data_IF_035000325460
#
_entry.id   IF_035000325460
#
_cell.length_a   1.000
_cell.length_b   1.000
_cell.length_c   1.000
_cell.angle_alpha   90.00
_cell.angle_beta   90.00
_cell.angle_gamma   90.00
#
_symmetry.space_group_name_H-M   'P 1'
#
loop_
_entity.id
_entity.type
_entity.pdbx_description
1 polymer ?
#
# COMPACT_ATOMS: atom_id res chain seq x y z
N UNK A 1 35.74 18.97 -36.91
CA UNK A 1 35.57 18.29 -35.44
C UNK A 1 34.17 18.22 -34.77
N UNK A 2 33.60 16.82 -35.11
CA UNK A 2 32.32 16.34 -34.77
C UNK A 2 32.27 15.73 -33.46
N UNK A 3 32.09 16.45 -32.34
CA UNK A 3 31.52 15.90 -30.91
C UNK A 3 30.65 14.17 -31.84
N UNK A 4 31.09 13.05 -31.15
CA UNK A 4 30.26 11.86 -30.76
C UNK A 4 29.81 12.24 -29.20
N UNK A 5 28.68 12.05 -29.04
CA UNK A 5 27.66 11.79 -28.20
C UNK A 5 27.99 10.28 -27.83
N UNK A 6 28.94 10.24 -26.83
CA UNK A 6 28.99 8.32 -26.31
C UNK A 6 27.49 8.55 -25.13
N UNK A 7 26.68 7.86 -26.02
CA UNK A 7 25.81 6.94 -25.48
C UNK A 7 25.98 6.07 -24.31
N UNK A 8 26.30 5.96 -23.25
CA UNK A 8 26.34 5.22 -22.35
C UNK A 8 25.35 4.44 -21.90
N UNK A 9 24.52 3.44 -22.73
CA UNK A 9 23.78 2.43 -22.10
C UNK A 9 24.01 1.73 -20.82
N UNK A 10 23.39 2.11 -19.87
CA UNK A 10 24.01 0.91 -18.73
C UNK A 10 23.54 -0.45 -19.15
N UNK A 11 24.15 -1.21 -18.68
CA UNK A 11 24.03 -2.88 -18.96
C UNK A 11 22.59 -3.32 -19.11
N UNK A 12 22.35 -3.47 -19.59
CA UNK A 12 20.73 -4.58 -19.25
C UNK A 12 21.45 -5.43 -18.49
N UNK A 13 21.08 -5.74 -17.14
CA UNK A 13 21.33 -6.62 -15.98
C UNK A 13 19.96 -7.64 -16.53
N UNK A 14 20.24 -8.83 -17.22
CA UNK A 14 19.15 -9.58 -17.41
C UNK A 14 19.47 -10.35 -16.32
N UNK A 15 17.80 -10.23 -15.51
CA UNK A 15 17.34 -11.34 -14.81
C UNK A 15 17.00 -12.54 -15.16
N UNK A 16 17.16 -12.85 -16.27
CA UNK A 16 16.96 -14.67 -16.26
C UNK A 16 17.49 -15.79 -15.67
N UNK A 17 19.00 -15.17 -14.47
CA UNK A 17 19.12 -16.21 -13.75
C UNK A 17 18.88 -15.83 -12.12
N UNK A 18 17.95 -15.77 -11.74
CA UNK A 18 17.07 -15.41 -10.52
C UNK A 18 15.78 -16.62 -10.78
N UNK A 19 16.09 -17.75 -11.19
CA UNK A 19 14.99 -18.86 -10.60
C UNK A 19 14.75 -19.09 -9.17
N UNK A 20 13.78 -18.09 -8.73
CA UNK A 20 13.31 -17.99 -7.11
C UNK A 20 12.63 -19.40 -7.38
N UNK A 21 13.81 -20.14 -6.42
CA UNK A 21 13.02 -21.94 -6.17
C UNK A 21 12.05 -21.25 -5.39
N UNK A 22 10.35 -22.06 -6.10
CA UNK A 22 9.16 -20.84 -5.76
C UNK A 22 9.09 -21.80 -4.29
N UNK A 23 9.73 -22.37 -3.45
CA UNK A 23 9.89 -23.42 -2.01
C UNK A 23 10.18 -22.63 -1.62
N UNK A 24 11.48 -21.09 -1.45
CA UNK A 24 12.73 -21.05 -0.32
C UNK A 24 11.24 -19.38 -0.36
N UNK A 25 10.81 -19.04 0.33
CA UNK A 25 10.54 -17.63 0.89
C UNK A 25 12.03 -16.53 0.93
N UNK A 26 12.23 -15.13 0.16
CA UNK A 26 12.89 -14.62 -0.01
C UNK A 26 13.33 -13.62 1.41
N UNK A 27 14.56 -13.86 1.73
CA UNK A 27 15.11 -13.32 2.92
C UNK A 27 15.18 -11.32 2.66
N UNK A 28 14.16 -11.01 3.04
CA UNK A 28 14.53 -9.34 3.14
C UNK A 28 14.93 -8.72 4.26
N UNK A 29 15.99 -8.17 4.07
CA UNK A 29 16.56 -7.35 5.73
C UNK A 29 16.66 -5.85 5.32
N UNK A 30 16.52 -5.08 6.60
CA UNK A 30 15.82 -4.23 6.16
C UNK A 30 16.70 -3.52 7.31
N UNK A 31 18.24 -2.45 7.07
CA UNK A 31 18.37 -1.47 7.61
C UNK A 31 17.39 0.05 7.93
N UNK A 32 17.42 0.06 9.35
CA UNK A 32 16.21 0.80 9.79
C UNK A 32 16.83 2.10 9.58
N UNK A 33 16.60 3.67 9.19
CA UNK A 33 16.77 5.12 9.82
C UNK A 33 15.75 5.76 10.47
N UNK A 34 16.07 7.37 11.11
CA UNK A 34 15.15 7.86 11.42
C UNK A 34 14.60 8.53 10.21
N UNK A 35 13.50 8.89 10.16
CA UNK A 35 12.80 9.81 9.33
C UNK A 35 13.44 11.14 8.92
N UNK A 36 13.86 11.16 7.87
CA UNK A 36 14.35 12.82 7.51
C UNK A 36 12.72 13.75 7.09
N UNK A 37 13.21 15.17 7.29
CA UNK A 37 11.93 15.93 7.08
C UNK A 37 11.80 15.63 5.88
N UNK A 38 12.04 15.57 4.75
CA UNK A 38 11.50 15.82 3.66
C UNK A 38 10.91 14.24 3.18
N UNK A 39 11.10 13.16 3.82
CA UNK A 39 10.18 12.12 4.02
C UNK A 39 9.08 12.63 5.01
N UNK A 40 8.73 13.16 5.95
CA UNK A 40 7.47 13.35 6.71
C UNK A 40 7.03 14.12 5.99
N UNK A 41 7.61 15.48 5.24
CA UNK A 41 6.53 16.41 4.60
C UNK A 41 5.96 15.26 3.21
N UNK A 42 6.94 14.52 2.74
CA UNK A 42 6.00 13.85 1.58
C UNK A 42 5.24 12.69 1.90
N UNK A 43 5.22 12.04 3.46
CA UNK A 43 3.89 11.41 4.01
C UNK A 43 2.93 12.02 4.17
N UNK A 44 3.07 13.38 4.73
CA UNK A 44 1.98 14.51 5.28
C UNK A 44 1.29 15.23 4.43
N UNK A 45 2.47 15.23 2.63
CA UNK A 45 1.37 15.34 1.64
C UNK A 45 0.23 14.50 1.41
N UNK A 46 0.19 13.46 2.18
CA UNK A 46 -1.08 12.31 1.86
C UNK A 46 -1.97 12.57 3.11
N UNK A 47 -1.85 13.55 4.34
CA UNK A 47 -2.38 13.42 5.27
C UNK A 47 -2.02 12.66 5.90
N UNK A 48 -0.95 11.61 6.50
CA UNK A 48 -0.43 10.90 6.89
C UNK A 48 0.67 10.94 8.09
N UNK A 49 0.46 10.88 9.27
CA UNK A 49 1.19 11.53 10.55
C UNK A 49 2.32 10.81 10.56
N UNK A 50 3.62 11.30 11.09
CA UNK A 50 4.94 10.35 11.90
C UNK A 50 3.84 9.15 12.91
N UNK A 51 2.79 9.43 13.74
CA UNK A 51 2.50 8.86 14.70
C UNK A 51 1.40 7.34 14.27
N UNK A 52 0.80 7.71 12.51
CA UNK A 52 0.18 6.74 12.09
C UNK A 52 1.17 6.02 11.36
N UNK A 53 2.61 6.61 11.06
CA UNK A 53 3.68 5.37 10.35
C UNK A 53 3.77 4.85 11.38
N UNK A 54 4.21 5.06 12.73
CA UNK A 54 4.81 4.13 14.07
C UNK A 54 3.44 3.09 14.22
N UNK A 55 2.32 3.34 13.97
CA UNK A 55 1.38 2.76 15.03
C UNK A 55 1.26 1.63 13.36
N UNK A 56 1.43 1.86 12.48
CA UNK A 56 1.40 0.90 11.37
C UNK A 56 2.40 0.25 10.48
N UNK A 57 3.59 0.60 11.26
CA UNK A 57 5.04 -0.17 12.01
C UNK A 57 5.83 0.05 10.44
N UNK A 58 5.60 1.40 9.54
CA UNK A 58 6.22 1.80 8.67
C UNK A 58 7.44 2.29 9.27
N UNK A 59 8.61 2.23 8.23
CA UNK A 59 9.98 2.56 9.10
C UNK A 59 10.53 3.33 7.56
N UNK A 60 11.13 3.95 7.89
CA UNK A 60 12.21 4.54 6.80
C UNK A 60 13.55 3.75 6.57
N UNK A 61 13.75 3.02 5.96
CA UNK A 61 14.82 2.79 5.14
C UNK A 61 16.10 3.43 4.75
N UNK A 62 17.69 2.66 5.61
CA UNK A 62 18.67 2.76 4.86
C UNK A 62 19.11 2.40 3.43
N UNK A 63 19.29 0.96 4.11
CA UNK A 63 19.76 -0.14 2.99
C UNK A 63 18.79 -1.48 3.03
N UNK A 64 18.74 -1.64 2.24
CA UNK A 64 18.23 -3.08 1.74
C UNK A 64 18.56 -4.19 1.44
N UNK A 65 18.75 -5.89 2.21
CA UNK A 65 19.07 -6.75 1.24
C UNK A 65 18.39 -7.61 0.94
N UNK A 66 18.91 -7.92 -0.26
CA UNK A 66 17.85 -9.13 -0.13
C UNK A 66 18.79 -10.69 -0.53
N UNK A 67 18.74 -11.95 0.36
CA UNK A 67 19.24 -13.34 0.70
C UNK A 67 20.58 -12.23 0.45
N UNK A 68 21.15 -11.64 1.93
CA UNK A 68 22.36 -10.99 2.30
C UNK A 68 23.44 -10.62 1.19
N UNK A 69 22.43 -9.86 -0.01
CA UNK A 69 23.76 -9.40 -0.90
C UNK A 69 22.95 -7.77 -0.66
N UNK A 70 23.34 -6.51 -0.82
CA UNK A 70 22.72 -5.21 -1.13
C UNK A 70 22.11 -4.84 -1.99
N UNK A 71 20.51 -4.72 -2.02
CA UNK A 71 19.89 -4.55 -3.02
C UNK A 71 19.73 -3.19 -3.52
N UNK A 72 19.46 -2.19 -2.43
CA UNK A 72 18.97 -0.73 -2.65
C UNK A 72 19.53 -0.22 -1.51
N UNK A 73 20.19 1.24 -1.63
CA UNK A 73 20.15 2.10 -0.67
C UNK A 73 19.27 3.49 -0.85
N UNK A 74 19.11 4.12 0.33
CA UNK A 74 17.66 4.98 0.12
C UNK A 74 19.18 6.47 0.03
N UNK A 75 18.52 7.65 -0.71
CA UNK A 75 19.05 8.52 -0.84
C UNK A 75 17.89 9.68 -0.69
N UNK A 76 18.39 11.52 -0.75
CA UNK A 76 17.82 12.03 -0.48
C UNK A 76 16.63 11.84 -2.25
N UNK A 77 16.71 11.14 -3.06
CA UNK A 77 15.95 11.55 -4.08
C UNK A 77 15.48 9.90 -4.61
N UNK A 78 15.72 9.11 -3.74
CA UNK A 78 15.27 7.87 -3.65
C UNK A 78 14.90 7.25 -2.23
N UNK A 79 14.32 7.63 -1.53
CA UNK A 79 13.36 7.15 -0.29
C UNK A 79 12.47 5.75 -0.70
N UNK A 80 12.77 5.55 0.86
CA UNK A 80 12.83 3.65 0.95
C UNK A 80 12.05 4.00 2.13
N UNK A 81 10.57 3.04 2.28
CA UNK A 81 9.85 2.92 3.38
C UNK A 81 9.50 1.21 3.44
N UNK A 82 9.64 0.89 4.32
CA UNK A 82 9.49 -0.92 5.03
C UNK A 82 8.02 -0.79 5.89
N UNK A 83 7.61 -1.68 5.43
CA UNK A 83 6.17 -2.27 6.10
C UNK A 83 6.50 -3.23 6.61
N UNK A 84 6.73 -3.30 8.05
CA UNK A 84 7.21 -4.44 8.59
C UNK A 84 6.14 -6.08 9.07
N UNK A 85 5.55 -6.78 8.48
CA UNK A 85 5.01 -7.50 8.63
C UNK A 85 4.71 -8.48 10.09
N UNK A 86 6.01 -8.59 10.59
CA UNK A 86 5.99 -9.67 11.75
C UNK A 86 7.44 -10.30 11.23
N UNK A 87 7.75 -11.21 12.59
CA UNK A 87 8.80 -12.36 11.94
C UNK A 87 7.61 -13.56 12.55
N UNK A 88 8.38 -14.49 11.72
CA UNK A 88 8.15 -15.86 11.80
C UNK A 88 9.22 -16.79 11.51
N UNK A 89 9.68 -18.05 12.62
CA UNK A 89 10.54 -19.00 12.45
C UNK A 89 11.84 -18.45 12.21
N UNK A 90 12.66 -17.08 12.68
CA UNK A 90 13.80 -16.22 12.10
C UNK A 90 13.34 -15.54 11.22
N UNK A 91 12.84 -15.64 10.26
CA UNK A 91 12.51 -14.50 9.07
C UNK A 91 11.55 -13.43 9.27
N UNK A 92 12.09 -12.45 8.97
CA UNK A 92 11.09 -11.04 8.99
C UNK A 92 10.46 -11.17 7.94
N UNK A 93 9.54 -10.80 7.95
CA UNK A 93 8.40 -10.54 6.48
C UNK A 93 8.43 -8.83 6.59
N UNK A 94 8.87 -8.39 5.21
CA UNK A 94 8.76 -7.09 4.89
C UNK A 94 8.88 -7.25 3.58
N UNK A 95 7.56 -6.07 3.36
CA UNK A 95 7.33 -4.93 2.17
C UNK A 95 7.79 -3.42 2.03
N UNK A 96 8.74 -3.66 1.07
CA UNK A 96 9.55 -2.17 0.95
C UNK A 96 9.16 -2.09 -0.30
N UNK A 97 8.47 -0.01 -0.20
CA UNK A 97 8.15 0.71 -0.70
C UNK A 97 8.76 1.84 -1.41
N UNK A 98 9.14 1.76 -2.46
CA UNK A 98 9.95 2.66 -3.15
C UNK A 98 9.19 3.73 -4.39
N UNK A 99 8.86 4.85 -3.91
CA UNK A 99 8.08 5.83 -4.67
C UNK A 99 8.65 5.47 -5.87
N UNK A 100 9.62 6.45 -5.83
CA UNK A 100 10.46 6.90 -7.30
C UNK A 100 11.19 6.05 -8.07
N UNK A 101 11.02 4.61 -8.13
CA UNK A 101 11.59 3.89 -8.60
C UNK A 101 10.17 3.14 -9.76
N UNK A 102 10.49 3.46 -11.14
CA UNK A 102 9.65 2.72 -12.08
C UNK A 102 8.95 1.72 -12.25
N UNK A 103 10.02 0.56 -12.58
CA UNK A 103 10.10 -0.22 -12.44
C UNK A 103 9.80 -1.85 -11.68
N UNK A 104 9.88 -1.34 -10.42
CA UNK A 104 9.90 -2.30 -9.05
C UNK A 104 9.74 -1.19 -7.93
N UNK A 105 8.00 -1.08 -8.06
CA UNK A 105 7.94 -0.60 -6.56
C UNK A 105 8.16 -0.33 -5.57
N UNK A 106 7.61 -1.95 -5.24
CA UNK A 106 7.57 -2.78 -4.51
C UNK A 106 8.86 -4.07 -3.89
N UNK A 107 9.33 -4.39 -3.38
CA UNK A 107 10.13 -5.71 -2.95
C UNK A 107 9.35 -5.90 -1.64
N UNK A 108 9.20 -7.39 -2.03
CA UNK A 108 8.19 -7.75 -0.67
C UNK A 108 7.96 -9.60 -0.68
N UNK A 109 8.14 -10.07 0.77
CA UNK A 109 8.66 -11.47 0.97
C UNK A 109 7.28 -11.66 1.96
N UNK A 110 6.09 -11.27 2.14
CA UNK A 110 5.08 -11.11 2.41
C UNK A 110 4.31 -12.04 1.76
N UNK A 111 3.68 -13.31 2.59
CA UNK A 111 2.75 -14.73 1.58
C UNK A 111 1.25 -13.76 1.08
N UNK A 112 0.78 -14.53 0.57
CA UNK A 112 -0.55 -14.09 -0.28
C UNK A 112 -1.76 -13.66 1.24
N UNK A 113 -1.44 -14.41 2.01
CA UNK A 113 -2.71 -14.22 3.07
C UNK A 113 -2.31 -13.05 4.04
N UNK A 114 -1.16 -12.33 3.70
CA UNK A 114 -1.43 -11.21 4.65
C UNK A 114 -1.92 -9.97 4.69
N UNK A 115 -2.52 -9.37 4.88
CA UNK A 115 -3.11 -8.32 4.95
C UNK A 115 -2.50 -6.98 5.28
N UNK A 116 -2.57 -5.80 4.48
CA UNK A 116 -2.30 -4.75 5.09
C UNK A 116 -3.06 -4.01 6.06
N UNK A 117 -2.58 -3.34 6.99
CA UNK A 117 -3.58 -2.64 7.75
C UNK A 117 -4.33 -3.62 8.87
N UNK A 118 -4.79 -4.54 8.86
CA UNK A 118 -5.09 -5.86 9.64
C UNK A 118 -5.09 -5.60 11.17
N UNK A 119 -3.42 -5.87 11.81
CA UNK A 119 -3.30 -5.41 13.22
C UNK A 119 -4.26 -4.09 13.76
N UNK A 120 -4.69 -3.07 12.49
CA UNK A 120 -5.38 -2.00 13.13
C UNK A 120 -6.50 -1.73 13.66
N UNK A 121 -7.17 -2.99 12.85
CA UNK A 121 -8.65 -3.19 13.05
C UNK A 121 -9.09 -3.43 14.34
N UNK A 122 -10.22 -2.41 14.64
CA UNK A 122 -11.47 -3.38 16.20
C UNK A 122 -11.61 -4.03 16.03
N UNK A 123 -11.96 -4.89 16.75
CA UNK A 123 -12.56 -5.81 17.40
C UNK A 123 -14.14 -6.44 16.33
N UNK A 124 -14.80 -5.27 16.33
CA UNK A 124 -15.75 -5.14 15.62
C UNK A 124 -16.35 -3.71 15.44
N UNK A 125 -17.56 -3.34 14.36
CA UNK A 125 -17.45 -1.85 14.32
C UNK A 125 -18.62 -1.91 13.15
N UNK A 126 -18.96 -0.26 12.80
CA UNK A 126 -20.28 0.06 11.87
C UNK A 126 -19.85 -0.44 10.10
N UNK A 127 -18.35 -0.05 10.21
CA UNK A 127 -18.18 0.30 8.70
C UNK A 127 -16.17 -0.20 8.96
N UNK A 128 -16.28 -1.19 8.07
CA UNK A 128 -14.96 -1.20 7.56
C UNK A 128 -14.53 -1.08 6.05
N UNK A 129 -13.41 -0.54 5.43
CA UNK A 129 -13.14 -0.30 3.96
C UNK A 129 -11.74 -1.01 3.33
N UNK A 130 -11.92 -1.52 2.14
CA UNK A 130 -11.07 -2.48 1.58
C UNK A 130 -10.73 -1.44 0.68
N UNK A 131 -9.38 -1.02 0.63
CA UNK A 131 -8.57 -0.33 -0.38
C UNK A 131 -7.72 -0.92 -1.52
N UNK A 132 -6.18 -0.70 -1.62
CA UNK A 132 -5.60 -1.07 -2.63
C UNK A 132 -4.55 -0.89 -1.81
N UNK A 133 -3.90 0.03 -1.46
CA UNK A 133 -3.09 0.13 -0.75
C UNK A 133 -2.74 0.75 0.97
N UNK A 134 -1.62 -0.01 1.11
CA UNK A 134 -1.29 0.83 2.48
C UNK A 134 -1.08 2.48 3.15
N UNK A 135 -0.92 2.80 1.69
CA UNK A 135 -1.22 4.54 1.98
C UNK A 135 -2.52 4.73 2.28
N UNK A 136 -3.31 4.56 1.04
CA UNK A 136 -5.04 4.76 1.62
C UNK A 136 -5.19 4.23 3.10
N UNK A 137 -4.78 2.74 3.12
CA UNK A 137 -5.41 2.67 4.50
C UNK A 137 -5.13 3.26 5.99
N UNK A 138 -3.35 3.81 5.76
CA UNK A 138 -2.78 4.72 7.14
C UNK A 138 -3.92 6.32 6.41
N UNK A 139 -4.24 6.78 5.88
CA UNK A 139 -5.08 7.85 5.65
C UNK A 139 -6.21 8.06 5.81
N UNK A 140 -7.19 6.69 5.13
CA UNK A 140 -8.89 6.50 5.87
C UNK A 140 -8.42 6.30 7.75
N UNK A 141 -7.57 5.63 8.00
CA UNK A 141 -7.35 6.02 9.45
C UNK A 141 -6.88 7.36 10.30
N UNK A 142 -6.35 8.33 9.84
CA UNK A 142 -6.12 9.69 10.44
C UNK A 142 -7.75 10.13 9.90
N UNK A 143 -8.52 9.92 9.00
CA UNK A 143 -10.04 10.17 9.07
C UNK A 143 -10.94 9.31 9.95
N UNK A 144 -10.50 8.11 10.67
CA UNK A 144 -10.60 7.78 12.11
C UNK A 144 -11.81 6.63 11.50
N UNK A 145 -11.46 5.80 9.97
CA UNK A 145 -12.37 4.68 9.19
C UNK A 145 -11.02 3.63 9.58
N UNK A 146 -11.66 2.76 9.87
CA UNK A 146 -11.30 1.08 9.81
C UNK A 146 -11.03 0.70 8.33
N UNK A 147 -9.56 0.46 7.71
CA UNK A 147 -9.71 0.31 6.71
C UNK A 147 -8.40 -0.70 6.70
N UNK A 148 -8.29 -1.51 5.30
CA UNK A 148 -7.39 -2.92 4.93
C UNK A 148 -7.35 -2.58 3.81
N UNK A 149 -5.89 -3.18 3.19
CA UNK A 149 -5.67 -3.69 2.18
C UNK A 149 -5.13 -4.83 1.60
N UNK A 150 -5.19 -5.74 0.74
CA UNK A 150 -4.98 -7.09 0.43
C UNK A 150 -2.93 -6.92 0.10
N UNK A 151 -2.34 -7.89 -0.21
CA UNK A 151 -1.19 -7.98 -0.01
C UNK A 151 -0.32 -7.34 -1.05
N UNK A 152 -1.55 -7.18 -2.36
CA UNK A 152 -0.75 -6.88 -3.60
C UNK A 152 -1.35 -6.24 -4.53
N UNK A 153 -1.73 -5.53 -5.75
CA UNK A 153 -2.46 -4.97 -6.40
C UNK A 153 -3.63 -5.97 -7.25
N UNK A 154 -2.48 -7.08 -7.34
CA UNK A 154 -3.12 -8.14 -8.58
C UNK A 154 -4.21 -9.15 -7.39
N UNK A 155 -4.19 -9.30 -5.91
CA UNK A 155 -4.32 -10.23 -4.99
C UNK A 155 -6.00 -9.21 -4.43
N UNK A 156 -6.57 -9.97 -4.14
CA UNK A 156 -8.49 -9.79 -3.15
C UNK A 156 -8.59 -10.85 -2.12
N UNK A 157 -8.89 -9.82 -1.17
CA UNK A 157 -9.59 -10.48 -0.12
C UNK A 157 -10.03 -11.68 -0.62
N UNK A 158 -9.63 -12.82 -0.02
CA UNK A 158 -10.24 -13.90 0.19
C UNK A 158 -11.96 -14.55 0.73
N UNK A 159 -12.90 -15.25 0.30
CA UNK A 159 -13.89 -15.47 1.12
C UNK A 159 -13.82 -15.96 2.54
N UNK A 160 -13.01 -16.34 2.80
CA UNK A 160 -12.39 -16.97 4.23
C UNK A 160 -12.34 -15.18 5.54
N UNK A 161 -11.50 -14.62 4.30
CA UNK A 161 -11.30 -13.02 4.92
C UNK A 161 -12.43 -12.36 4.89
N UNK A 162 -12.71 -12.36 3.82
CA UNK A 162 -14.43 -11.67 3.24
C UNK A 162 -15.23 -11.83 4.79
N UNK A 163 -15.66 -13.31 5.06
CA UNK A 163 -16.57 -13.53 5.95
C UNK A 163 -16.16 -13.45 7.11
N UNK A 164 -14.62 -13.44 7.30
CA UNK A 164 -14.44 -12.95 8.58
C UNK A 164 -14.50 -11.41 8.91
N UNK A 165 -14.34 -10.28 8.02
CA UNK A 165 -15.03 -9.11 8.24
C UNK A 165 -16.85 -8.78 8.02
N UNK A 166 -17.29 -9.47 7.63
CA UNK A 166 -18.55 -9.67 7.69
C UNK A 166 -19.36 -9.99 9.21
N UNK A 167 -18.68 -10.59 9.86
CA UNK A 167 -18.81 -11.28 11.15
C UNK A 167 -18.86 -10.05 12.25
N UNK A 168 -17.09 -9.47 11.62
CA UNK A 168 -16.93 -8.21 12.70
C UNK A 168 -17.57 -6.90 12.57
N UNK A 169 -18.02 -6.47 11.29
CA UNK A 169 -18.66 -4.80 10.94
C UNK A 169 -20.02 -5.06 9.96
N UNK A 170 -20.34 -4.55 10.56
CA UNK A 170 -21.63 -4.24 9.95
C UNK A 170 -21.63 -4.14 8.24
N UNK A 171 -21.03 -3.26 7.67
CA UNK A 171 -20.85 -2.92 6.59
C UNK A 171 -19.05 -2.63 6.19
N UNK A 172 -19.44 -4.07 4.90
CA UNK A 172 -17.36 -4.28 4.29
C UNK A 172 -17.84 -4.00 3.02
N UNK A 173 -17.00 -2.46 3.03
CA UNK A 173 -16.64 -1.67 1.52
C UNK A 173 -15.64 -1.48 0.81
N UNK A 174 -15.89 -1.13 -0.52
CA UNK A 174 -14.64 -1.01 -1.43
C UNK A 174 -14.23 0.23 -1.80
N UNK A 175 -13.21 0.74 -1.83
CA UNK A 175 -12.85 2.16 -2.00
C UNK A 175 -11.23 1.65 -3.03
N UNK A 176 -11.29 1.33 -3.90
CA UNK A 176 -10.19 1.05 -4.86
C UNK A 176 -9.79 2.13 -5.41
N UNK A 177 -8.90 2.25 -6.82
CA UNK A 177 -8.58 3.02 -7.85
C UNK A 177 -9.46 3.18 -8.52
N UNK A 178 -9.68 4.63 -8.75
CA UNK A 178 -10.84 5.64 -10.10
C UNK A 178 -10.46 5.70 -11.52
N UNK A 179 -9.56 4.07 -11.78
CA UNK A 179 -8.93 3.76 -13.32
C UNK A 179 -9.83 2.51 -13.56
N UNK A 180 -9.65 2.44 -14.87
CA UNK A 180 -10.45 1.03 -15.69
C UNK A 180 -10.19 -0.32 -14.94
N UNK A 181 -9.11 -0.87 -14.26
CA UNK A 181 -8.89 -1.57 -13.72
C UNK A 181 -9.64 -1.64 -11.96
N UNK A 182 -9.79 -0.40 -11.47
CA UNK A 182 -10.40 -0.07 -10.49
C UNK A 182 -12.07 -0.47 -10.10
N UNK A 183 -12.07 0.17 -11.44
CA UNK A 183 -13.82 -0.26 -11.73
C UNK A 183 -13.81 -1.38 -12.21
N UNK A 184 -13.55 -2.11 -12.87
CA UNK A 184 -13.35 -3.37 -13.78
C UNK A 184 -13.39 -4.53 -12.22
N UNK A 185 -12.66 -4.31 -11.17
CA UNK A 185 -12.49 -5.34 -10.09
C UNK A 185 -13.51 -4.92 -9.13
N UNK A 186 -13.72 -3.83 -8.63
CA UNK A 186 -15.10 -3.41 -7.94
C UNK A 186 -16.27 -4.01 -8.38
N UNK A 187 -16.65 -3.78 -9.69
CA UNK A 187 -18.18 -4.15 -10.50
C UNK A 187 -17.75 -5.86 -10.00
N UNK A 188 -16.84 -6.19 -10.59
CA UNK A 188 -16.94 -8.04 -10.19
C UNK A 188 -17.07 -8.48 -8.91
N UNK A 189 -16.31 -7.83 -8.08
CA UNK A 189 -16.70 -8.21 -6.53
C UNK A 189 -17.76 -7.77 -6.12
N UNK A 190 -18.36 -6.56 -6.40
CA UNK A 190 -19.78 -6.26 -5.75
C UNK A 190 -20.82 -6.95 -6.57
N UNK A 191 -20.74 -7.80 -7.79
CA UNK A 191 -21.58 -8.80 -8.40
C UNK A 191 -21.20 -10.15 -7.72
N UNK A 192 -20.52 -10.52 -7.17
CA UNK A 192 -20.05 -11.79 -6.96
C UNK A 192 -19.97 -11.83 -4.99
N UNK A 193 -20.35 -11.08 -4.51
CA UNK A 193 -20.31 -11.11 -3.00
C UNK A 193 -20.99 -9.86 -2.41
N UNK A 194 -22.22 -9.36 -3.13
CA UNK A 194 -23.10 -8.42 -2.79
C UNK A 194 -22.05 -7.15 -2.11
N UNK A 195 -21.26 -6.59 -1.72
CA UNK A 195 -20.75 -5.53 -0.86
C UNK A 195 -20.52 -4.23 -1.78
N UNK A 196 -21.31 -3.52 -0.87
CA UNK A 196 -21.32 -1.87 -1.62
C UNK A 196 -19.76 -1.18 -1.96
N UNK A 197 -19.93 -0.11 -2.67
CA UNK A 197 -18.51 0.40 -2.96
C UNK A 197 -18.49 2.08 -2.93
N UNK A 198 -17.36 2.56 -2.81
CA UNK A 198 -17.54 4.11 -2.53
C UNK A 198 -16.97 4.43 -4.16
N UNK A 199 -16.75 5.81 -4.35
CA UNK A 199 -16.28 5.71 -5.45
C UNK A 199 -16.01 7.29 -5.92
N UNK A 200 -14.66 7.72 -6.28
CA UNK A 200 -14.54 9.05 -6.63
C UNK A 200 -15.00 9.52 -7.36
N UNK A 201 -15.14 10.68 -7.55
CA UNK A 201 -15.36 11.72 -8.87
C UNK A 201 -14.52 11.87 -9.71
N UNK A 202 -15.22 11.30 -11.29
CA UNK A 202 -14.34 10.92 -12.41
C UNK A 202 -13.51 12.14 -12.70
N UNK A 203 -12.52 11.93 -13.02
CA UNK A 203 -11.04 12.82 -13.31
C UNK A 203 -10.66 13.27 -12.42
N UNK A 204 -11.44 13.29 -11.31
CA UNK A 204 -10.63 13.90 -9.55
C UNK A 204 -9.36 13.62 -9.06
N UNK A 205 -8.94 12.42 -8.97
CA UNK A 205 -7.57 11.39 -8.43
C UNK A 205 -7.54 10.04 -8.68
N UNK A 206 -6.42 9.60 -8.69
CA UNK A 206 -6.26 7.81 -8.73
C UNK A 206 -7.05 7.66 -7.50
N UNK A 207 -6.77 7.64 -6.96
CA UNK A 207 -6.53 7.25 -5.43
C UNK A 207 -7.24 8.17 -4.54
N UNK A 208 -7.60 7.58 -2.71
CA UNK A 208 -8.03 8.40 -2.19
C UNK A 208 -6.82 9.93 -1.34
N UNK A 209 -5.58 8.85 -1.42
CA UNK A 209 -4.60 9.28 -1.13
C UNK A 209 -4.15 10.49 -2.09
N UNK A 210 -3.75 10.11 -3.43
CA UNK A 210 -4.01 11.51 -4.11
C UNK A 210 -5.00 12.45 -4.54
N UNK A 211 -6.30 12.15 -4.05
CA UNK A 211 -7.48 13.14 -3.71
C UNK A 211 -6.80 14.04 -2.45
N UNK A 212 -6.92 13.13 -1.48
CA UNK A 212 -6.11 14.05 -0.15
C UNK A 212 -5.29 14.98 -0.53
N UNK A 213 -3.79 14.85 -1.14
CA UNK A 213 -2.46 15.52 -1.87
C UNK A 213 -3.60 16.67 -2.70
N UNK A 214 -4.44 16.42 -3.72
CA UNK A 214 -5.09 17.14 -4.40
C UNK A 214 -5.89 18.16 -3.81
N UNK A 215 -6.54 17.72 -3.04
CA UNK A 215 -8.36 19.02 -2.33
C UNK A 215 -8.02 19.29 -1.31
N UNK A 216 -7.11 18.30 -0.08
CA UNK A 216 -7.03 18.21 1.27
C UNK A 216 -8.27 18.06 2.23
N UNK A 217 -7.73 18.04 3.43
CA UNK A 217 -8.56 17.01 4.32
C UNK A 217 -10.37 17.58 4.29
N UNK A 218 -10.39 18.70 4.45
CA UNK A 218 -11.68 18.81 4.46
C UNK A 218 -12.80 18.47 3.01
N UNK A 219 -12.59 18.04 1.91
CA UNK A 219 -13.05 17.90 0.57
C UNK A 219 -12.65 16.48 0.82
N UNK A 220 -11.57 15.79 1.33
CA UNK A 220 -11.57 14.23 1.38
C UNK A 220 -12.25 13.50 2.47
N UNK A 221 -12.82 14.51 3.49
CA UNK A 221 -13.62 14.07 4.22
C UNK A 221 -15.35 14.29 4.05
N UNK A 222 -15.45 15.36 3.35
CA UNK A 222 -16.98 15.42 2.68
C UNK A 222 -17.26 14.28 1.68
N UNK A 223 -16.12 13.67 0.88
CA UNK A 223 -16.45 12.69 -0.35
C UNK A 223 -16.58 11.34 0.64
N UNK A 224 -15.50 11.28 1.66
CA UNK A 224 -15.69 9.43 2.58
C UNK A 224 -17.21 9.51 2.93
N UNK A 225 -17.66 11.14 3.86
CA UNK A 225 -19.00 10.96 4.62
C UNK A 225 -20.28 10.85 3.74
N UNK A 226 -19.95 11.41 2.76
CA UNK A 226 -21.12 11.22 1.72
C UNK A 226 -21.33 9.87 1.31
N UNK A 227 -19.85 9.29 1.03
CA UNK A 227 -19.69 7.49 0.68
C UNK A 227 -20.76 6.74 1.49
N UNK A 228 -20.35 6.87 2.64
CA UNK A 228 -20.34 6.08 4.35
C UNK A 228 -22.09 6.56 4.25
N UNK A 229 -22.83 7.67 3.84
CA UNK A 229 -24.33 7.62 4.61
C UNK A 229 -25.05 7.25 3.40
N UNK A 230 -24.67 6.87 1.73
CA UNK A 230 -24.93 5.79 0.93
C UNK A 230 -25.04 4.39 1.17
N UNK A 231 -24.66 4.19 2.41
CA UNK A 231 -23.87 2.93 2.61
C UNK A 231 -24.63 2.37 3.73
N UNK A 232 -24.97 3.33 4.86
CA UNK A 232 -25.75 3.26 6.02
C UNK A 232 -27.36 3.35 6.12
N UNK A 233 -27.21 4.56 5.04
CA UNK A 233 -29.15 4.67 4.58
C UNK A 233 -29.22 3.85 3.81
#
# INVERSE_FOLDING_TARGET
IKRQDLELNPPKVEYSGLILDETKTANIQVEIQRYTDRELKWWGSFGISETTLKKYKVFSCKNIFLNGNLFSSSSATIPMFGYYGGKKDGLEFWRVYMPTKKNYRFLSNWNKSMIQGAHMLPKTGELVVITKSMKDVMLLHEMGIPAIAPNSESTFINDIQLAKLKQRFKHVVLFYDNDLAGFKSMNKFRKQYGVKCIWLPRSSAKDISDYFKKFGKKRTKEIIEYGRQKIVN
#
